data_IF_052685390129
#
_entry.id   IF_052685390129
#
_cell.length_a   1.000
_cell.length_b   1.000
_cell.length_c   1.000
_cell.angle_alpha   90.00
_cell.angle_beta   90.00
_cell.angle_gamma   90.00
#
_symmetry.space_group_name_H-M   'P 1'
#
loop_
_entity.id
_entity.type
_entity.pdbx_description
1 polymer ?
#
# COMPACT_ATOMS: atom_id res chain seq x y z
N UNK A 1 4.81 16.60 -9.10
CA UNK A 1 4.80 15.83 -9.98
C UNK A 1 3.29 15.71 -10.20
N UNK A 2 2.25 15.43 -10.80
CA UNK A 2 0.46 15.49 -10.99
C UNK A 2 0.20 14.40 -10.14
N UNK A 3 0.77 13.42 -10.40
CA UNK A 3 0.52 11.95 -10.02
C UNK A 3 0.71 11.94 -8.09
N UNK A 4 2.02 12.58 -7.82
CA UNK A 4 2.07 12.93 -6.39
C UNK A 4 1.03 13.98 -5.80
N UNK A 5 0.65 15.04 -6.71
CA UNK A 5 -0.41 15.75 -6.22
C UNK A 5 -1.54 14.98 -5.79
N UNK A 6 -2.07 14.24 -7.01
CA UNK A 6 -3.52 13.09 -6.52
C UNK A 6 -3.59 12.38 -5.76
N UNK A 7 -1.88 11.33 -5.11
CA UNK A 7 -1.81 10.68 -4.50
C UNK A 7 -1.93 11.66 -2.65
N UNK A 8 -1.43 12.94 -2.59
CA UNK A 8 -1.18 13.02 -1.24
C UNK A 8 -2.35 13.99 -1.57
N UNK A 9 -3.80 14.34 -2.28
CA UNK A 9 -4.57 14.83 -1.98
C UNK A 9 -4.74 16.14 -1.98
N UNK A 10 -3.84 16.93 -2.89
CA UNK A 10 -3.33 18.04 -3.16
C UNK A 10 -3.78 19.16 -3.85
N UNK A 11 -4.86 18.28 -4.97
CA UNK A 11 -5.19 18.96 -5.92
C UNK A 11 -7.30 18.37 -6.12
N UNK A 12 -7.52 19.46 -6.92
CA UNK A 12 -9.12 19.20 -6.98
C UNK A 12 -9.47 18.88 -7.95
N UNK A 13 -10.42 17.54 -7.15
CA UNK A 13 -11.16 16.83 -8.36
C UNK A 13 -11.10 17.37 -10.13
N UNK A 14 -11.62 18.32 -9.99
CA UNK A 14 -11.68 19.43 -11.38
C UNK A 14 -10.56 20.03 -11.91
N UNK A 15 -9.69 20.12 -11.19
CA UNK A 15 -8.23 20.06 -11.89
C UNK A 15 -7.58 19.08 -12.19
N UNK A 16 -7.91 17.81 -11.50
CA UNK A 16 -7.45 16.34 -11.61
C UNK A 16 -8.02 16.01 -13.59
N UNK A 17 -9.41 16.44 -13.61
CA UNK A 17 -9.88 16.40 -14.74
C UNK A 17 -9.04 17.17 -16.08
N UNK A 18 -8.79 18.42 -15.84
CA UNK A 18 -9.05 19.21 -16.64
C UNK A 18 -7.28 18.74 -17.17
N UNK A 19 -6.21 18.62 -15.90
CA UNK A 19 -4.69 18.45 -16.12
C UNK A 19 -4.45 17.15 -16.83
N UNK A 20 -5.13 15.90 -16.69
CA UNK A 20 -5.12 14.86 -16.89
C UNK A 20 -5.47 14.67 -18.83
N UNK A 21 -6.41 15.88 -19.49
CA UNK A 21 -6.45 15.81 -20.87
C UNK A 21 -5.14 16.64 -21.29
N UNK A 22 -5.06 17.57 -20.54
CA UNK A 22 -3.50 18.32 -21.10
C UNK A 22 -2.34 17.54 -21.11
N UNK A 23 -2.04 16.56 -20.19
CA UNK A 23 -1.13 15.62 -19.55
C UNK A 23 -1.41 14.38 -20.58
N UNK A 24 -2.39 13.80 -21.70
CA UNK A 24 -2.87 12.84 -21.96
C UNK A 24 -2.95 11.87 -21.48
N UNK A 25 -3.73 11.95 -19.90
CA UNK A 25 -3.16 10.94 -19.14
C UNK A 25 -4.68 10.15 -18.79
N UNK A 26 -4.59 8.68 -19.54
CA UNK A 26 -5.88 8.25 -19.17
C UNK A 26 -6.70 8.08 -17.40
N UNK A 27 -7.67 8.66 -17.91
CA UNK A 27 -8.32 8.93 -16.62
C UNK A 27 -9.12 7.15 -15.86
N UNK A 28 -9.35 6.76 -16.61
CA UNK A 28 -10.92 5.64 -17.02
C UNK A 28 -10.10 4.36 -17.11
N UNK A 29 -8.78 4.12 -16.17
CA UNK A 29 -7.80 2.80 -16.16
C UNK A 29 -7.53 2.50 -14.86
N UNK A 30 -7.75 1.19 -14.50
CA UNK A 30 -7.45 0.53 -13.52
C UNK A 30 -6.11 0.78 -13.01
N UNK A 31 -5.67 0.74 -12.01
CA UNK A 31 -4.49 1.09 -11.15
C UNK A 31 -4.35 0.96 -9.52
N UNK A 32 -3.51 0.33 -9.48
CA UNK A 32 -3.28 -0.03 -8.01
C UNK A 32 -1.91 0.69 -7.39
N UNK A 33 -1.71 1.25 -6.17
CA UNK A 33 -0.97 1.44 -5.33
C UNK A 33 0.10 0.54 -4.57
N UNK A 34 1.03 0.50 -4.65
CA UNK A 34 2.28 0.15 -4.19
C UNK A 34 2.88 0.57 -2.91
N UNK A 35 2.79 1.24 -1.49
CA UNK A 35 3.71 1.19 -0.69
C UNK A 35 4.59 0.64 -0.58
N UNK A 36 6.12 1.33 -0.58
CA UNK A 36 7.34 0.62 -0.48
C UNK A 36 7.82 1.20 0.77
N UNK A 37 7.93 0.62 2.08
CA UNK A 37 8.98 0.99 2.76
C UNK A 37 10.57 0.09 3.00
N UNK A 38 11.31 1.03 3.05
CA UNK A 38 12.79 0.62 3.16
C UNK A 38 12.95 0.42 4.52
N UNK A 39 13.08 -0.77 5.17
CA UNK A 39 13.58 -0.97 6.44
C UNK A 39 15.11 -1.91 7.08
N UNK A 40 15.88 -1.20 5.84
CA UNK A 40 17.72 -1.62 6.13
C UNK A 40 18.03 -0.41 6.22
N UNK A 41 19.32 -0.56 7.11
CA UNK A 41 19.88 0.56 7.04
C UNK A 41 21.19 0.42 6.24
N UNK A 42 20.76 0.48 4.91
CA UNK A 42 21.59 0.94 4.03
C UNK A 42 21.52 2.49 3.19
N UNK A 43 23.02 2.82 2.50
CA UNK A 43 22.53 3.94 2.15
C UNK A 43 22.22 4.10 0.75
N UNK A 44 21.74 3.65 0.39
CA UNK A 44 20.61 3.41 -1.09
C UNK A 44 19.85 4.39 -0.96
N UNK A 45 19.27 5.14 -1.76
CA UNK A 45 18.58 6.03 -2.41
C UNK A 45 17.55 5.12 -2.49
N UNK A 46 15.93 5.09 -1.83
CA UNK A 46 14.80 3.90 -2.69
C UNK A 46 14.61 4.52 -3.43
N UNK A 47 14.16 5.61 -4.35
CA UNK A 47 13.37 5.83 -5.32
C UNK A 47 14.47 5.75 -6.03
N UNK A 48 15.66 5.79 -6.02
CA UNK A 48 16.69 5.54 -7.36
C UNK A 48 16.63 4.03 -7.26
N UNK A 49 16.62 2.96 -6.72
CA UNK A 49 16.10 1.82 -7.12
C UNK A 49 14.75 1.83 -7.55
N UNK A 50 13.91 2.07 -7.40
CA UNK A 50 12.38 1.61 -7.93
C UNK A 50 12.57 2.33 -9.23
N UNK A 51 13.05 4.03 -9.93
CA UNK A 51 13.31 4.38 -10.68
C UNK A 51 13.89 3.39 -11.64
N UNK A 52 15.05 2.47 -11.59
CA UNK A 52 15.48 1.63 -12.02
C UNK A 52 15.16 0.57 -12.68
N UNK A 53 14.26 0.22 -11.45
CA UNK A 53 12.81 -1.13 -11.75
C UNK A 53 11.91 -0.78 -12.93
N UNK A 54 11.59 0.35 -12.46
CA UNK A 54 10.56 1.11 -13.44
C UNK A 54 10.72 1.80 -14.20
N UNK A 55 11.16 2.35 -15.37
CA UNK A 55 11.61 3.74 -15.47
C UNK A 55 10.49 4.06 -16.76
N UNK A 56 9.18 3.90 -15.99
CA UNK A 56 8.03 4.37 -16.81
C UNK A 56 7.26 4.28 -18.35
N UNK A 57 8.37 2.90 -18.75
CA UNK A 57 7.96 2.69 -20.32
C UNK A 57 6.76 1.86 -20.13
N UNK A 58 6.39 0.91 -19.76
CA UNK A 58 5.11 0.73 -19.03
C UNK A 58 3.79 0.88 -18.05
N UNK A 59 3.60 2.17 -18.37
CA UNK A 59 2.86 2.79 -17.29
C UNK A 59 2.82 3.11 -15.96
N UNK A 60 4.40 3.01 -15.59
CA UNK A 60 4.58 2.84 -14.07
C UNK A 60 4.71 4.24 -13.58
N UNK A 61 4.38 4.57 -12.74
CA UNK A 61 4.86 5.82 -11.62
C UNK A 61 5.52 5.59 -10.65
N UNK A 62 6.57 5.82 -10.26
CA UNK A 62 7.37 5.90 -8.95
C UNK A 62 7.40 7.51 -8.75
N UNK A 63 7.07 7.56 -7.43
CA UNK A 63 6.94 8.52 -6.50
C UNK A 63 7.71 8.61 -5.11
N UNK A 64 8.61 9.29 -4.68
CA UNK A 64 9.24 9.26 -3.16
C UNK A 64 7.94 10.25 -2.71
N UNK A 65 7.78 9.28 -1.19
CA UNK A 65 6.84 10.59 -0.53
C UNK A 65 7.83 10.20 0.84
N UNK A 66 8.49 9.85 0.85
CA UNK A 66 9.69 10.06 2.28
C UNK A 66 11.02 9.86 2.31
N UNK A 67 12.17 9.94 3.27
CA UNK A 67 13.03 9.49 2.93
C UNK A 67 13.08 8.14 3.01
N UNK A 68 12.63 6.55 3.33
CA UNK A 68 12.88 5.38 3.30
C UNK A 68 11.34 5.11 2.28
N UNK A 69 10.89 5.84 1.94
CA UNK A 69 9.19 5.55 2.05
C UNK A 69 8.93 5.85 0.06
N UNK A 70 8.47 5.03 -0.81
CA UNK A 70 8.12 5.12 -2.23
C UNK A 70 7.00 4.10 -2.51
N UNK A 71 6.07 5.37 -3.94
CA UNK A 71 5.09 4.73 -3.88
C UNK A 71 5.29 4.27 -5.34
N UNK A 72 4.87 3.33 -5.50
CA UNK A 72 4.61 2.41 -7.01
C UNK A 72 3.13 2.41 -7.65
N UNK A 73 2.49 3.32 -8.99
CA UNK A 73 1.59 3.00 -9.29
C UNK A 73 1.59 2.49 -10.41
N UNK A 74 0.98 1.37 -10.56
CA UNK A 74 0.52 0.64 -11.62
C UNK A 74 -0.70 0.52 -12.23
N UNK A 75 -0.69 0.41 -13.09
CA UNK A 75 -1.76 -0.23 -14.50
C UNK A 75 -1.83 -1.47 -14.44
N UNK A 76 -2.92 -1.82 -13.92
CA UNK A 76 -3.80 -3.27 -14.25
C UNK A 76 -4.65 -3.61 -15.22
N UNK A 77 -4.78 -4.79 -15.41
CA UNK A 77 -6.25 -5.42 -15.91
C UNK A 77 -7.39 -5.09 -15.26
N UNK A 78 -8.18 -4.66 -15.84
CA UNK A 78 -9.82 -4.78 -15.12
C UNK A 78 -10.04 -6.01 -14.51
N UNK A 79 -10.99 -5.88 -13.34
CA UNK A 79 -10.95 -7.27 -12.53
C UNK A 79 -10.15 -7.87 -12.34
N UNK A 80 -8.84 -7.21 -12.20
CA UNK A 80 -7.48 -8.47 -11.55
C UNK A 80 -7.54 -9.25 -10.13
N UNK A 81 -7.68 -10.43 -10.37
CA UNK A 81 -7.32 -10.69 -9.02
C UNK A 81 -6.10 -10.43 -7.52
N UNK A 82 -6.27 -10.10 -6.92
CA UNK A 82 -5.53 -9.69 -5.78
C UNK A 82 -4.83 -10.45 -5.99
N UNK A 83 -4.77 -11.67 -5.48
CA UNK A 83 -3.90 -12.80 -5.36
C UNK A 83 -2.81 -12.75 -6.47
N UNK A 84 -2.62 -12.27 -7.60
CA UNK A 84 -1.65 -11.70 -8.71
C UNK A 84 -1.38 -10.16 -8.47
N UNK A 85 -2.06 -9.50 -8.05
CA UNK A 85 -1.58 -8.07 -7.34
C UNK A 85 -0.04 -8.29 -6.06
N UNK A 86 -0.53 -9.25 -5.03
CA UNK A 86 0.18 -9.67 -4.01
C UNK A 86 1.40 -10.51 -4.73
N UNK A 87 1.54 -11.21 -5.79
CA UNK A 87 2.22 -11.66 -6.64
C UNK A 87 3.45 -10.45 -7.28
N UNK A 88 2.76 -9.64 -7.60
CA UNK A 88 3.39 -8.18 -8.15
C UNK A 88 4.34 -7.86 -6.97
N UNK A 89 3.58 -7.78 -5.87
CA UNK A 89 4.68 -7.06 -4.70
C UNK A 89 5.30 -8.10 -4.47
N UNK A 90 5.53 -9.69 -4.10
CA UNK A 90 6.51 -10.08 -3.91
C UNK A 90 7.59 -10.47 -4.97
N UNK A 91 7.17 -10.52 -6.01
CA UNK A 91 8.41 -10.36 -7.22
C UNK A 91 9.39 -8.70 -6.92
N UNK A 92 8.83 -8.07 -6.44
CA UNK A 92 9.89 -6.83 -6.23
C UNK A 92 9.84 -6.91 -4.98
N UNK A 93 9.83 -7.01 -4.12
CA UNK A 93 10.29 -7.52 -2.67
C UNK A 93 11.58 -7.93 -3.15
N UNK A 94 11.83 -9.37 -3.48
CA UNK A 94 12.71 -10.44 -4.13
C UNK A 94 13.48 -9.62 -4.75
N UNK A 95 13.48 -8.93 -6.02
CA UNK A 95 14.83 -8.55 -6.47
C UNK A 95 15.08 -7.41 -5.81
N UNK A 96 14.50 -6.71 -5.21
CA UNK A 96 14.96 -5.50 -4.34
C UNK A 96 16.15 -6.27 -3.37
N UNK A 97 15.91 -7.62 -2.60
CA UNK A 97 16.42 -8.20 -2.00
C UNK A 97 17.68 -8.88 -2.19
N UNK A 98 17.66 -9.24 -3.57
CA UNK A 98 18.17 -10.47 -4.12
C UNK A 98 19.03 -9.15 -5.02
N UNK A 99 18.93 -8.39 -5.89
CA UNK A 99 19.45 -7.38 -6.32
C UNK A 99 20.53 -6.39 -5.41
N UNK A 100 19.52 -5.67 -4.83
CA UNK A 100 19.93 -4.58 -3.79
C UNK A 100 20.14 -4.82 -2.41
N UNK A 101 20.28 -5.55 -2.23
CA UNK A 101 20.62 -6.15 -0.53
C UNK A 101 20.13 -5.15 0.46
N UNK A 102 18.73 -5.04 -0.02
CA UNK A 102 17.72 -4.18 0.83
C UNK A 102 16.44 -4.84 1.27
N UNK A 103 16.02 -4.58 2.30
CA UNK A 103 14.74 -5.26 3.02
C UNK A 103 13.54 -4.15 2.58
N UNK A 104 12.45 -4.72 2.45
CA UNK A 104 11.17 -4.33 2.34
C UNK A 104 9.55 -4.22 2.97
N UNK A 105 8.84 -3.59 2.94
CA UNK A 105 7.99 -4.08 3.62
C UNK A 105 6.72 -3.12 2.73
N UNK A 106 5.82 -4.08 1.90
CA UNK A 106 5.13 -3.59 1.23
C UNK A 106 3.39 -3.07 1.35
N UNK A 107 3.13 -2.40 1.33
CA UNK A 107 1.46 -1.91 1.69
C UNK A 107 0.25 -1.77 0.03
N UNK A 108 -0.36 -2.51 0.41
CA UNK A 108 -1.34 -2.68 -1.39
C UNK A 108 -2.53 -1.98 -1.22
N UNK A 109 -3.02 -1.13 -1.71
CA UNK A 109 -3.98 -0.40 -1.82
C UNK A 109 -4.91 -1.30 -2.69
N UNK A 110 -6.40 -1.04 -2.84
CA UNK A 110 -7.41 -1.46 -3.60
C UNK A 110 -7.00 -1.03 -5.10
N UNK A 111 -7.75 -1.71 -5.79
CA UNK A 111 -7.48 -1.21 -7.71
C UNK A 111 -8.45 -0.32 -7.35
N UNK A 112 -8.24 0.35 -8.41
CA UNK A 112 -9.11 2.19 -8.61
C UNK A 112 -9.40 1.82 -9.83
N UNK A 113 -10.56 2.35 -10.61
CA UNK A 113 -10.97 2.67 -11.67
C UNK A 113 -10.69 3.88 -12.42
N UNK A 114 -10.74 4.95 -11.67
CA UNK A 114 -10.42 6.36 -11.90
C UNK A 114 -9.13 6.88 -11.34
N UNK A 115 -8.16 8.02 -11.62
CA UNK A 115 -7.54 8.24 -11.20
C UNK A 115 -7.73 9.38 -10.27
N UNK A 116 -8.87 9.75 -10.12
CA UNK A 116 -9.10 10.44 -9.37
C UNK A 116 -9.08 9.94 -7.54
N UNK A 117 -9.26 8.19 -7.42
CA UNK A 117 -9.14 7.25 -6.45
C UNK A 117 -8.01 6.71 -6.18
N UNK A 118 -6.87 7.77 -6.77
CA UNK A 118 -5.34 7.00 -5.87
C UNK A 118 -5.19 7.44 -4.83
N UNK A 119 -5.19 8.73 -4.34
CA UNK A 119 -5.50 9.32 -2.71
C UNK A 119 -6.40 7.74 -2.12
N UNK A 120 -7.04 7.66 -2.04
CA UNK A 120 -7.77 6.48 -1.70
C UNK A 120 -7.09 5.25 -1.54
N UNK A 121 -6.67 4.74 -2.52
CA UNK A 121 -5.88 3.63 -2.82
C UNK A 121 -4.52 3.40 -2.08
N UNK A 122 -4.01 5.04 -2.15
CA UNK A 122 -2.99 5.02 -1.00
C UNK A 122 -2.78 5.29 0.03
N UNK A 123 -3.93 5.80 0.89
CA UNK A 123 -4.48 5.84 2.31
C UNK A 123 -4.34 4.56 2.72
N UNK A 124 -5.18 3.33 1.74
CA UNK A 124 -5.36 1.98 2.06
C UNK A 124 -3.83 1.47 2.40
N UNK A 125 -3.17 1.63 1.50
CA UNK A 125 -1.79 1.02 1.56
C UNK A 125 -1.11 1.31 2.96
N UNK A 126 -1.15 2.63 3.32
CA UNK A 126 -0.32 3.17 4.66
C UNK A 126 -1.65 2.06 6.15
N UNK A 127 -2.65 2.08 6.00
CA UNK A 127 -3.51 1.53 6.85
C UNK A 127 -3.10 0.31 6.79
N UNK A 128 -2.55 -0.47 5.94
CA UNK A 128 -2.15 -1.65 5.80
C UNK A 128 -0.99 -2.28 6.45
N UNK A 129 0.24 -1.44 5.80
CA UNK A 129 1.28 -1.26 6.58
C UNK A 129 1.16 -1.22 7.86
N UNK A 130 0.44 -0.20 8.65
CA UNK A 130 0.22 0.10 9.76
C UNK A 130 -0.85 -0.71 10.92
N UNK A 131 -1.57 -1.39 10.07
CA UNK A 131 -2.35 -2.31 10.81
C UNK A 131 -1.49 -3.83 10.71
N UNK A 132 -0.51 -3.69 9.81
CA UNK A 132 0.18 -5.15 9.35
C UNK A 132 1.39 -5.33 11.17
N UNK A 133 1.84 -3.81 10.61
CA UNK A 133 2.81 -3.67 12.09
C UNK A 133 2.45 -4.16 13.35
N UNK A 134 1.24 -3.71 13.70
CA UNK A 134 0.30 -4.31 14.99
C UNK A 134 -0.04 -5.76 15.30
N UNK A 135 -0.38 -6.51 13.90
CA UNK A 135 -1.20 -7.70 13.86
C UNK A 135 -0.33 -8.92 13.68
N UNK A 136 0.59 -8.56 12.69
CA UNK A 136 1.54 -9.71 12.28
C UNK A 136 3.04 -8.71 11.75
N UNK A 137 3.85 -8.99 12.67
CA UNK A 137 4.91 -8.39 12.38
C UNK A 137 6.14 -9.07 11.51
N UNK A 138 5.81 -10.39 11.48
CA UNK A 138 5.94 -11.32 9.95
C UNK A 138 6.23 -11.13 8.70
N UNK A 139 4.47 -10.77 8.25
CA UNK A 139 4.73 -10.25 6.81
C UNK A 139 5.29 -8.86 6.39
N UNK A 140 5.92 -9.23 5.29
CA UNK A 140 6.74 -7.91 4.52
C UNK A 140 5.41 -7.44 3.47
N UNK A 141 4.35 -8.03 3.27
CA UNK A 141 3.73 -8.11 1.89
C UNK A 141 2.00 -7.91 2.61
N UNK A 142 1.56 -6.99 2.66
CA UNK A 142 -0.07 -6.64 2.95
C UNK A 142 -0.80 -6.07 2.54
N UNK A 143 -1.65 -6.30 2.17
CA UNK A 143 -2.97 -6.24 1.23
C UNK A 143 -4.30 -5.60 2.27
N UNK A 144 -4.61 -4.20 1.62
CA UNK A 144 -6.03 -3.86 2.80
C UNK A 144 -6.97 -4.79 2.44
N UNK A 145 -7.12 -5.57 1.16
CA UNK A 145 -8.35 -6.49 1.06
C UNK A 145 -8.15 -7.17 2.00
N UNK A 146 -7.17 -7.83 2.77
CA UNK A 146 -6.89 -8.66 3.88
C UNK A 146 -6.62 -8.62 5.14
N UNK A 147 -7.04 -7.39 5.25
CA UNK A 147 -6.99 -6.76 6.86
C UNK A 147 -8.23 -7.51 7.86
N UNK A 148 -9.22 -7.55 7.24
CA UNK A 148 -10.95 -7.94 7.74
C UNK A 148 -10.87 -7.02 9.15
N UNK A 149 -11.33 -7.53 10.00
CA UNK A 149 -11.78 -6.85 10.83
C UNK A 149 -10.11 -5.72 11.84
N UNK A 150 -9.08 -6.18 11.43
CA UNK A 150 -8.22 -4.87 11.83
C UNK A 150 -8.22 -3.63 11.01
N UNK A 151 -8.53 -3.58 9.75
CA UNK A 151 -9.41 -2.87 9.42
C UNK A 151 -10.03 -1.33 9.96
N UNK A 152 -11.32 -2.55 10.62
CA UNK A 152 -12.27 -1.90 11.50
C UNK A 152 -11.79 -1.05 12.88
N UNK A 153 -10.41 -1.67 13.25
CA UNK A 153 -10.54 -1.37 14.38
C UNK A 153 -8.93 0.01 13.94
N UNK A 154 -8.61 -0.30 13.42
CA UNK A 154 -7.79 1.05 12.70
C UNK A 154 -8.39 2.29 12.45
N UNK A 155 -9.55 1.93 12.05
CA UNK A 155 -10.76 3.57 11.75
C UNK A 155 -11.04 3.67 12.85
N UNK A 156 -10.93 3.59 13.71
CA UNK A 156 -11.94 3.35 15.46
C UNK A 156 -11.25 4.92 15.71
N UNK A 157 -11.51 5.48 16.96
CA UNK A 157 -10.26 6.65 17.11
C UNK A 157 -9.22 6.44 18.31
N UNK A 158 -8.06 6.81 18.55
CA UNK A 158 -7.46 6.46 18.68
C UNK A 158 -7.60 5.89 20.20
N UNK A 159 -8.00 6.40 20.99
CA UNK A 159 -8.33 6.38 22.32
C UNK A 159 -9.71 4.68 22.65
N UNK A 160 -10.31 5.02 21.51
CA UNK A 160 -11.57 3.88 21.22
C UNK A 160 -10.46 2.00 20.73
N UNK A 161 -9.42 2.55 20.10
CA UNK A 161 -8.86 1.46 19.37
C UNK A 161 -8.03 0.92 20.76
N UNK A 162 -7.04 2.00 21.45
CA UNK A 162 -6.29 1.85 22.56
C UNK A 162 -7.27 0.77 23.59
N UNK A 163 -8.68 1.25 23.92
CA UNK A 163 -9.59 0.67 24.68
C UNK A 163 -9.50 -0.73 24.51
N UNK A 164 -10.03 -1.03 23.29
CA UNK A 164 -10.56 -2.26 22.17
C UNK A 164 -8.95 -3.32 22.49
N UNK A 165 -7.80 -3.01 22.38
CA UNK A 165 -7.25 -3.63 22.46
C UNK A 165 -6.51 -4.13 23.74
N UNK A 166 -6.70 -3.15 24.53
CA UNK A 166 -6.15 -3.12 26.35
C UNK A 166 -7.57 -4.44 26.46
N UNK A 167 -8.96 -4.25 26.27
CA UNK A 167 -9.71 -5.52 26.64
C UNK A 167 -9.59 -6.90 25.76
N UNK A 168 -8.95 -6.72 24.51
CA UNK A 168 -9.13 -7.93 24.02
C UNK A 168 -7.49 -8.80 24.29
N UNK A 169 -6.45 -7.96 24.83
CA UNK A 169 -5.27 -8.63 25.71
C UNK A 169 -5.25 -8.92 26.73
N UNK A 170 -5.86 -8.45 27.95
CA UNK A 170 -6.97 -8.35 28.99
C UNK A 170 -6.93 -10.23 29.05
N UNK A 171 -7.47 -10.36 28.19
CA UNK A 171 -8.26 -11.96 28.21
C UNK A 171 -7.63 -12.88 27.33
N UNK A 172 -5.98 -12.58 27.74
CA UNK A 172 -4.92 -13.86 27.84
C UNK A 172 -4.86 -14.66 27.18
N UNK A 173 -5.69 -15.83 27.25
CA UNK A 173 -5.28 -17.03 26.87
C UNK A 173 -5.78 -17.02 25.40
N UNK A 174 -6.63 -16.24 24.80
CA UNK A 174 -7.07 -16.22 23.48
C UNK A 174 -5.70 -14.93 22.28
N UNK A 175 -4.53 -15.14 22.51
CA UNK A 175 -3.41 -14.58 22.01
C UNK A 175 -3.58 -15.24 20.60
N UNK A 176 -3.23 -16.50 20.56
CA UNK A 176 -2.81 -17.67 19.67
C UNK A 176 -4.49 -18.02 18.95
N UNK A 177 -5.41 -17.74 19.54
CA UNK A 177 -6.72 -18.00 18.71
C UNK A 177 -7.33 -16.86 17.82
N UNK A 178 -6.74 -15.66 18.66
CA UNK A 178 -7.43 -14.33 18.02
C UNK A 178 -6.35 -14.08 16.62
N UNK A 179 -5.42 -14.75 16.36
CA UNK A 179 -4.87 -14.16 15.41
C UNK A 179 -5.26 -14.95 14.04
N UNK A 180 -5.49 -16.50 14.31
CA UNK A 180 -6.02 -17.73 13.49
C UNK A 180 -8.10 -17.33 13.42
N UNK A 181 -8.50 -16.59 14.50
CA UNK A 181 -9.78 -16.10 14.06
C UNK A 181 -9.83 -14.59 13.30
N UNK A 182 -9.04 -13.91 13.18
CA UNK A 182 -9.12 -12.56 12.83
C UNK A 182 -8.58 -12.91 11.12
N UNK A 183 -7.88 -13.82 10.99
CA UNK A 183 -7.40 -14.23 9.52
C UNK A 183 -8.44 -15.19 9.02
N UNK A 184 -9.66 -15.59 10.13
CA UNK A 184 -10.40 -16.98 9.37
C UNK A 184 -11.70 -15.57 8.76
N UNK A 185 -11.62 -14.30 9.92
CA UNK A 185 -12.95 -13.58 9.47
C UNK A 185 -12.47 -12.91 8.78
N UNK A 186 -11.39 -12.64 7.76
CA UNK A 186 -11.33 -12.00 6.46
C UNK A 186 -11.61 -12.75 5.19
N UNK A 187 -11.90 -14.33 5.33
CA UNK A 187 -12.06 -15.30 4.70
C UNK A 187 -13.10 -15.03 4.26
#
# INVERSE_FOLDING_TARGET
>A
SFIKNIIMDNILPSDIYIKSKELHFSNDVSRVVFLIKFTGKNDVIPYEILQNMFPGKNKEYVISVGEHDSVLVKEVKANIDMHEVEKMARAIADTISTEFYSKVSIGIGTVVDNIKDLSRSYKEAQVALDVGKVFDTEKDIISYDNLGIGRLIYQLPTSLCEMFLQEVFKKGPLESLDRETLMTIQA
#
